data_IF_377515452700
#
_entry.id   IF_377515452700
#
_cell.length_a   1.000
_cell.length_b   1.000
_cell.length_c   1.000
_cell.angle_alpha   90.00
_cell.angle_beta   90.00
_cell.angle_gamma   90.00
#
_symmetry.space_group_name_H-M   'P 1'
#
loop_
_entity.id
_entity.type
_entity.pdbx_description
1 polymer ?
#
# COMPACT_ATOMS: atom_id res chain seq x y z
N UNK A 1 19.55 0.36 13.98
CA UNK A 1 19.70 1.87 14.61
C UNK A 1 18.01 2.53 14.92
N UNK A 2 18.20 3.41 16.11
CA UNK A 2 17.01 4.73 15.83
C UNK A 2 17.35 5.53 15.21
N UNK A 3 16.51 5.96 14.35
CA UNK A 3 16.65 7.43 13.50
C UNK A 3 15.92 8.29 15.01
N UNK A 4 16.68 8.62 15.49
CA UNK A 4 16.11 9.74 16.25
C UNK A 4 16.22 11.54 15.41
N UNK A 5 14.65 11.76 15.79
CA UNK A 5 14.05 12.80 15.71
C UNK A 5 14.19 13.79 16.60
N UNK A 6 15.09 14.99 16.95
CA UNK A 6 14.27 15.66 17.97
C UNK A 6 12.90 15.94 18.51
N UNK A 7 12.99 16.08 19.78
CA UNK A 7 11.58 16.10 20.32
C UNK A 7 10.40 17.31 19.47
N UNK A 8 11.35 18.30 19.88
CA UNK A 8 10.77 19.72 19.54
C UNK A 8 10.40 19.80 17.68
N UNK A 9 11.09 19.13 17.15
CA UNK A 9 11.00 19.09 15.72
C UNK A 9 9.79 17.95 15.50
N UNK A 10 9.85 16.88 16.22
CA UNK A 10 8.47 15.74 16.12
C UNK A 10 7.37 16.25 16.47
N UNK A 11 7.34 17.44 17.49
CA UNK A 11 5.96 17.94 18.11
C UNK A 11 5.92 19.10 17.03
N UNK A 12 6.34 19.62 16.74
CA UNK A 12 6.05 20.48 15.20
C UNK A 12 5.25 20.00 13.86
N UNK A 13 6.00 18.81 13.31
CA UNK A 13 5.32 17.76 12.24
C UNK A 13 4.01 17.11 12.80
N UNK A 14 3.59 16.99 14.39
CA UNK A 14 2.87 16.13 14.98
C UNK A 14 1.43 17.86 14.69
N UNK A 15 1.51 19.02 14.57
CA UNK A 15 0.83 20.35 14.71
C UNK A 15 0.18 19.98 13.31
N UNK A 16 1.43 20.48 12.36
CA UNK A 16 0.79 20.55 10.86
C UNK A 16 -0.72 20.52 10.40
N UNK A 17 -0.92 21.14 9.63
CA UNK A 17 -2.37 21.18 9.06
C UNK A 17 -1.93 19.55 7.97
N UNK A 18 -3.22 18.49 7.90
CA UNK A 18 -2.96 17.56 7.05
C UNK A 18 -4.06 17.57 6.17
N UNK A 19 -3.35 17.76 4.51
CA UNK A 19 -4.61 17.25 3.66
C UNK A 19 -4.63 15.28 3.43
N UNK A 20 -5.81 14.99 3.13
CA UNK A 20 -5.91 13.65 2.84
C UNK A 20 -6.81 13.92 1.52
N UNK A 21 -5.95 12.99 0.47
CA UNK A 21 -6.41 12.49 -0.65
C UNK A 21 -7.03 11.37 -0.68
N UNK A 22 -8.05 11.60 -1.02
CA UNK A 22 -9.18 10.26 -1.83
C UNK A 22 -8.74 9.86 -2.94
N UNK A 23 -8.97 8.68 -3.04
CA UNK A 23 -8.95 7.56 -4.35
C UNK A 23 -9.26 6.35 -4.26
N UNK A 24 -10.17 6.29 -5.38
CA UNK A 24 -11.25 5.07 -5.45
C UNK A 24 -10.14 3.81 -5.40
N UNK A 25 -10.71 2.75 -5.02
CA UNK A 25 -10.18 1.32 -4.70
C UNK A 25 -9.68 0.93 -5.81
N UNK A 26 -10.35 1.21 -6.79
CA UNK A 26 -9.80 0.19 -8.32
C UNK A 26 -8.66 0.85 -8.56
N UNK A 27 -8.12 2.32 -8.32
CA UNK A 27 -7.16 3.25 -8.79
C UNK A 27 -5.90 2.85 -7.63
N UNK A 28 -6.34 2.45 -6.07
CA UNK A 28 -5.69 1.82 -5.70
C UNK A 28 -4.94 0.72 -5.50
N UNK A 29 -5.99 0.25 -5.84
CA UNK A 29 -5.53 -1.84 -6.05
C UNK A 29 -4.55 -1.39 -7.94
N UNK A 30 -4.77 -0.88 -8.79
CA UNK A 30 -3.67 -0.76 -9.56
C UNK A 30 -2.70 -0.26 -9.22
N UNK A 31 -2.38 0.59 -8.31
CA UNK A 31 -1.30 1.32 -8.45
C UNK A 31 -0.40 0.23 -7.38
N UNK A 32 -0.68 -0.31 -6.50
CA UNK A 32 -0.07 -1.38 -5.75
C UNK A 32 -0.02 -2.45 -6.39
N UNK A 33 -0.51 -2.78 -7.60
CA UNK A 33 -0.56 -3.64 -8.17
C UNK A 33 0.57 -3.36 -9.35
N UNK A 34 0.32 -2.22 -10.18
CA UNK A 34 2.05 -2.06 -10.81
C UNK A 34 3.10 -1.64 -9.67
N UNK A 35 2.95 -1.47 -8.76
CA UNK A 35 4.29 -1.16 -8.22
C UNK A 35 4.53 -2.73 -7.57
N UNK A 36 4.02 -3.82 -6.85
CA UNK A 36 4.59 -4.63 -5.70
C UNK A 36 4.33 -5.63 -6.61
N UNK A 37 3.72 -5.93 -8.08
CA UNK A 37 3.83 -7.46 -9.06
C UNK A 37 4.75 -6.76 -10.26
N UNK A 38 3.92 -5.99 -10.81
CA UNK A 38 4.78 -5.99 -11.91
C UNK A 38 6.08 -5.44 -12.27
N UNK A 39 6.48 -4.43 -11.11
CA UNK A 39 7.65 -3.58 -11.31
C UNK A 39 8.66 -4.30 -10.81
N UNK A 40 8.00 -5.17 -9.23
CA UNK A 40 8.68 -5.67 -8.20
C UNK A 40 9.61 -7.01 -9.05
N UNK A 41 8.29 -7.57 -9.46
CA UNK A 41 8.87 -8.87 -10.31
C UNK A 41 9.88 -8.98 -11.44
N UNK A 42 9.42 -7.55 -12.49
CA UNK A 42 11.17 -7.29 -13.00
C UNK A 42 12.22 -7.00 -12.63
N UNK A 43 12.34 -6.56 -11.77
CA UNK A 43 13.30 -5.96 -11.02
C UNK A 43 14.10 -7.07 -10.50
N UNK A 44 13.22 -8.27 -9.99
CA UNK A 44 13.53 -9.66 -9.92
C UNK A 44 13.75 -10.36 -10.85
N UNK A 45 13.16 -10.21 -12.05
CA UNK A 45 14.00 -10.86 -13.08
C UNK A 45 15.50 -10.53 -13.66
N UNK A 46 15.25 -9.33 -13.56
CA UNK A 46 16.74 -8.47 -14.24
C UNK A 46 17.64 -8.97 -13.10
N UNK A 47 17.33 -8.84 -11.60
CA UNK A 47 18.34 -9.48 -10.75
C UNK A 47 19.12 -10.87 -10.77
N UNK A 48 17.83 -11.75 -11.04
CA UNK A 48 17.90 -12.98 -10.47
C UNK A 48 17.50 -14.30 -11.74
N UNK A 49 17.52 -13.29 -12.80
CA UNK A 49 16.95 -14.51 -14.00
C UNK A 49 15.69 -14.84 -13.46
N UNK A 50 15.57 -16.96 -14.48
CA UNK A 50 14.74 -17.29 -14.25
C UNK A 50 14.00 -17.65 -12.46
N UNK A 51 15.04 -17.57 -11.70
CA UNK A 51 14.56 -17.54 -10.23
C UNK A 51 13.71 -16.58 -10.06
N UNK A 52 13.52 -14.90 -10.38
CA UNK A 52 13.08 -13.98 -10.32
C UNK A 52 11.39 -13.94 -9.60
N UNK A 53 11.12 -15.02 -10.25
CA UNK A 53 9.26 -14.85 -9.99
C UNK A 53 8.93 -15.78 -8.27
N UNK A 54 10.13 -16.56 -8.51
CA UNK A 54 10.05 -17.80 -7.18
C UNK A 54 10.12 -16.76 -6.08
N UNK A 55 11.62 -16.02 -5.97
CA UNK A 55 12.24 -15.48 -4.90
C UNK A 55 11.45 -14.19 -4.98
N UNK A 56 10.67 -13.07 -5.83
CA UNK A 56 9.49 -12.88 -5.48
C UNK A 56 8.26 -13.12 -4.90
N UNK A 57 8.15 -14.51 -5.35
CA UNK A 57 6.95 -14.89 -4.44
C UNK A 57 7.45 -15.28 -2.86
N UNK A 58 8.22 -15.46 -2.44
CA UNK A 58 9.02 -16.06 -1.52
C UNK A 58 8.59 -14.74 -0.53
N UNK A 59 9.15 -13.69 -1.43
CA UNK A 59 9.19 -12.76 -0.38
C UNK A 59 8.14 -11.41 -0.25
N UNK A 60 7.18 -12.05 -1.01
CA UNK A 60 5.54 -11.38 -1.00
C UNK A 60 4.80 -12.33 0.30
N UNK A 61 5.39 -13.83 0.46
CA UNK A 61 4.56 -14.29 1.10
C UNK A 61 5.06 -14.47 2.72
N UNK A 62 6.69 -14.38 2.59
CA UNK A 62 7.50 -13.67 4.28
C UNK A 62 6.34 -12.37 4.36
N UNK A 63 6.49 -11.37 3.46
CA UNK A 63 5.42 -9.85 4.31
C UNK A 63 4.27 -10.39 4.39
N UNK A 64 3.46 -10.98 3.57
CA UNK A 64 2.01 -11.60 4.44
C UNK A 64 2.31 -11.73 5.73
N UNK A 65 3.20 -13.08 6.00
CA UNK A 65 3.28 -13.78 7.43
C UNK A 65 3.66 -12.63 8.44
N UNK A 66 4.59 -11.87 7.63
CA UNK A 66 4.66 -10.43 8.98
C UNK A 66 3.86 -10.17 9.89
N UNK A 67 2.74 -9.65 8.77
CA UNK A 67 1.51 -8.96 9.21
C UNK A 67 0.42 -10.01 9.37
N UNK A 68 0.51 -11.10 9.69
CA UNK A 68 -0.63 -12.35 10.16
C UNK A 68 -1.11 -12.01 10.89
N UNK A 69 -0.13 -11.54 12.42
CA UNK A 69 -0.92 -11.33 14.06
C UNK A 69 -1.68 -10.21 13.90
N UNK A 70 -1.79 -9.39 12.91
CA UNK A 70 -2.42 -8.09 12.79
C UNK A 70 -4.02 -8.61 11.62
N UNK A 71 -3.71 -9.77 11.30
CA UNK A 71 -5.45 -9.75 10.47
C UNK A 71 -5.99 -10.75 11.26
N UNK A 72 -7.55 -10.52 10.68
CA UNK A 72 -8.17 -11.70 10.80
C UNK A 72 -7.89 -12.98 10.15
N UNK A 73 -7.81 -14.47 11.44
CA UNK A 73 -7.40 -15.32 10.40
C UNK A 73 -7.87 -16.25 9.14
N UNK A 74 -9.44 -15.46 9.13
CA UNK A 74 -10.14 -15.97 7.90
C UNK A 74 -9.45 -15.25 6.80
N UNK A 75 -9.40 -13.87 6.75
CA UNK A 75 -8.88 -13.05 5.92
C UNK A 75 -7.64 -13.17 5.43
N UNK A 76 -6.68 -13.80 6.48
CA UNK A 76 -5.27 -14.19 6.35
C UNK A 76 -5.28 -15.24 5.10
N UNK A 77 -5.93 -16.10 5.28
CA UNK A 77 -6.10 -17.77 4.90
C UNK A 77 -6.97 -17.05 3.62
N UNK A 78 -7.41 -16.65 3.31
CA UNK A 78 -8.41 -16.35 1.89
C UNK A 78 -7.12 -15.30 0.73
N UNK A 79 -6.81 -14.27 1.85
CA UNK A 79 -5.53 -13.50 1.13
C UNK A 79 -4.23 -14.50 0.53
N UNK A 80 -4.02 -15.17 1.11
CA UNK A 80 -3.09 -16.37 1.24
C UNK A 80 -3.79 -17.50 -0.20
N UNK A 81 -4.51 -17.83 -0.03
CA UNK A 81 -4.85 -18.43 -1.13
C UNK A 81 -5.11 -17.65 -2.63
N UNK A 82 -5.51 -16.45 -2.71
CA UNK A 82 -5.60 -15.61 -3.86
C UNK A 82 -4.02 -15.68 -4.27
N UNK A 83 -3.14 -15.17 -3.29
CA UNK A 83 -1.40 -15.39 -3.78
C UNK A 83 -1.26 -16.91 -4.35
N UNK A 84 -1.46 -17.76 -3.79
CA UNK A 84 -0.80 -18.68 -4.37
C UNK A 84 -1.30 -19.35 -5.62
N UNK A 85 -2.97 -18.84 -5.86
CA UNK A 85 -3.61 -18.95 -6.88
C UNK A 85 -3.17 -18.26 -8.23
N UNK A 86 -2.81 -16.94 -7.93
CA UNK A 86 -2.57 -15.72 -8.91
C UNK A 86 -0.80 -16.29 -9.13
N UNK A 87 -0.19 -16.40 -8.23
CA UNK A 87 1.47 -17.38 -8.80
C UNK A 87 0.82 -18.70 -9.91
N UNK A 88 0.48 -19.48 -9.64
CA UNK A 88 0.41 -20.99 -10.67
C UNK A 88 -0.57 -20.32 -11.20
N UNK A 89 -1.53 -19.18 -11.82
CA UNK A 89 -1.93 -19.47 -12.79
C UNK A 89 -1.20 -18.29 -13.67
N UNK A 90 0.02 -17.20 -13.48
CA UNK A 90 1.14 -16.99 -13.46
C UNK A 90 2.20 -17.62 -14.70
N UNK A 91 2.19 -18.74 -13.73
CA UNK A 91 3.43 -19.26 -14.06
C UNK A 91 2.75 -20.55 -15.32
N UNK A 92 1.10 -21.06 -15.54
CA UNK A 92 0.96 -21.81 -16.28
C UNK A 92 0.92 -20.67 -17.44
N UNK A 93 0.14 -19.94 -17.39
CA UNK A 93 -0.83 -19.18 -18.69
C UNK A 93 -0.19 -17.69 -18.68
N UNK A 94 0.74 -17.17 -18.11
CA UNK A 94 0.92 -15.86 -18.32
C UNK A 94 -0.53 -14.50 -17.56
N UNK A 95 -1.16 -14.56 -17.08
CA UNK A 95 -2.21 -13.99 -16.66
C UNK A 95 -1.36 -13.29 -15.04
N UNK A 96 -1.40 -12.34 -14.71
CA UNK A 96 -1.89 -11.31 -14.07
C UNK A 96 -2.63 -11.16 -12.80
N UNK A 97 -4.20 -11.23 -13.56
CA UNK A 97 -5.10 -10.75 -13.51
C UNK A 97 -5.82 -10.70 -12.11
N UNK A 98 -6.07 -12.32 -11.66
CA UNK A 98 -5.61 -12.86 -10.22
C UNK A 98 -4.97 -12.04 -9.11
N UNK A 99 -4.07 -11.69 -9.21
CA UNK A 99 -3.09 -10.63 -8.26
C UNK A 99 -3.73 -9.68 -7.58
N UNK A 100 -4.38 -8.58 -8.65
CA UNK A 100 -5.66 -7.86 -8.11
C UNK A 100 -6.15 -8.26 -6.94
N UNK A 101 -6.59 -9.57 -6.68
CA UNK A 101 -7.33 -9.94 -5.68
C UNK A 101 -7.12 -10.03 -4.61
N UNK A 102 -5.82 -10.50 -4.18
CA UNK A 102 -5.33 -10.39 -2.82
C UNK A 102 -4.84 -9.07 -2.39
N UNK A 103 -4.21 -8.33 -3.79
CA UNK A 103 -4.17 -6.65 -3.21
C UNK A 103 -5.54 -6.24 -2.84
N UNK A 104 -6.72 -6.34 -3.10
CA UNK A 104 -7.88 -5.85 -3.00
C UNK A 104 -7.87 -6.62 -1.54
N UNK A 105 -8.16 -7.37 -1.04
CA UNK A 105 -8.17 -8.09 0.04
C UNK A 105 -7.02 -7.61 1.35
N UNK A 106 -5.87 -7.15 0.77
CA UNK A 106 -5.19 -6.40 1.76
C UNK A 106 -5.68 -4.75 2.14
N UNK A 107 -5.32 -4.57 1.38
CA UNK A 107 -6.17 -2.91 1.01
C UNK A 107 -7.42 -2.97 2.11
N UNK A 108 -8.44 -3.48 1.81
CA UNK A 108 -9.87 -3.34 2.49
C UNK A 108 -9.53 -3.92 3.60
N UNK A 109 -9.33 -5.07 3.95
CA UNK A 109 -9.03 -5.84 5.21
C UNK A 109 -7.98 -5.19 6.72
N UNK A 110 -7.08 -4.86 5.77
CA UNK A 110 -6.20 -4.59 6.69
C UNK A 110 -5.35 -3.29 6.82
N UNK A 111 -5.17 -2.68 5.41
CA UNK A 111 -4.81 -1.32 5.22
C UNK A 111 -5.67 0.43 5.45
N UNK A 112 -6.51 -0.35 4.87
CA UNK A 112 -8.05 0.78 5.17
C UNK A 112 -8.65 0.92 6.48
N UNK A 113 -8.55 -0.34 7.35
CA UNK A 113 -9.02 -0.18 9.17
C UNK A 113 -8.21 0.56 9.41
N UNK A 114 -6.87 -0.29 9.30
CA UNK A 114 -5.47 0.83 10.29
C UNK A 114 -5.20 2.47 9.32
N UNK A 115 -5.88 2.87 8.30
CA UNK A 115 -5.47 4.15 8.41
C UNK A 115 -6.45 4.66 8.57
N UNK A 116 -7.96 4.21 8.72
CA UNK A 116 -9.17 5.01 9.01
C UNK A 116 -8.97 5.13 10.51
N UNK A 117 -8.62 4.25 11.53
CA UNK A 117 -8.31 4.80 12.88
C UNK A 117 -6.97 5.56 12.85
N UNK A 118 -6.05 5.89 12.30
CA UNK A 118 -5.00 6.83 12.21
C UNK A 118 -5.60 8.21 11.68
N UNK A 119 -6.21 7.91 10.76
CA UNK A 119 -6.93 9.43 10.31
C UNK A 119 -8.36 9.71 11.56
N UNK A 120 -9.04 9.55 12.06
CA UNK A 120 -9.63 9.55 13.25
C UNK A 120 -8.75 10.04 13.99
N UNK A 121 -7.87 9.52 14.39
CA UNK A 121 -7.14 10.60 15.54
C UNK A 121 -6.15 11.78 15.12
N UNK A 122 -6.63 12.22 13.92
CA UNK A 122 -6.15 13.50 13.29
C UNK A 122 -7.04 14.39 12.94
N UNK A 123 -8.23 14.04 12.48
CA UNK A 123 -9.16 14.95 12.39
C UNK A 123 -9.53 16.18 11.96
N UNK A 124 -8.90 16.39 13.62
CA UNK A 124 -8.84 18.30 13.95
C UNK A 124 -7.74 19.15 12.86
N UNK A 125 -6.93 18.30 12.46
CA UNK A 125 -5.53 18.83 11.59
C UNK A 125 -6.22 18.45 9.91
N UNK A 126 -7.22 18.12 9.86
CA UNK A 126 -7.46 18.13 8.61
C UNK A 126 -8.35 19.02 7.58
N UNK A 127 -7.38 19.61 6.62
CA UNK A 127 -8.15 20.88 6.48
C UNK A 127 -8.85 21.03 5.00
N UNK A 128 -8.05 19.51 4.38
CA UNK A 128 -8.71 19.24 3.12
C UNK A 128 -8.76 17.54 3.07
N UNK A 129 -10.14 17.29 2.55
CA UNK A 129 -10.19 15.63 1.80
C UNK A 129 -10.77 15.95 0.82
N UNK A 130 -9.78 15.86 -0.36
CA UNK A 130 -10.65 15.73 -2.21
C UNK A 130 -9.71 14.86 -2.36
N UNK A 131 -10.03 14.86 -4.66
CA UNK A 131 -9.29 14.37 -5.07
C UNK A 131 -7.84 15.07 -5.16
N UNK A 132 -7.01 13.75 -6.50
CA UNK A 132 -5.77 14.40 -6.61
C UNK A 132 -6.23 15.79 -7.37
N UNK A 133 -6.96 16.33 -8.09
CA UNK A 133 -6.52 17.75 -8.51
C UNK A 133 -7.25 19.02 -8.15
N UNK A 134 -8.07 18.30 -6.67
CA UNK A 134 -8.22 19.78 -5.34
C UNK A 134 -7.39 19.55 -4.59
N UNK A 135 -6.15 18.52 -4.37
CA UNK A 135 -5.49 18.54 -3.70
C UNK A 135 -4.14 19.32 -3.85
N UNK A 136 -4.14 18.68 -5.73
CA UNK A 136 -3.20 19.65 -6.48
C UNK A 136 -3.47 21.36 -6.52
N UNK A 137 -4.66 21.80 -6.74
CA UNK A 137 -4.90 22.87 -6.36
C UNK A 137 -4.63 23.82 -4.97
N UNK A 138 -5.16 23.28 -4.65
CA UNK A 138 -4.88 23.56 -2.87
C UNK A 138 -3.60 23.94 -2.74
N UNK A 139 -2.63 22.88 -2.88
CA UNK A 139 -1.24 22.76 -2.99
C UNK A 139 -0.82 23.85 -3.32
N UNK A 140 -0.75 24.41 -4.36
CA UNK A 140 -0.68 25.49 -5.37
C UNK A 140 -0.86 26.88 -4.71
N UNK A 141 -2.24 26.91 -4.31
CA UNK A 141 -2.60 27.65 -3.95
C UNK A 141 -1.24 28.32 -2.39
N UNK A 142 -1.27 27.31 -1.65
CA UNK A 142 -0.57 27.55 -0.35
C UNK A 142 0.71 28.24 -0.55
N UNK A 143 1.50 27.77 -1.91
CA UNK A 143 2.49 27.52 -2.10
C UNK A 143 2.83 29.75 -2.65
N UNK A 144 1.95 30.17 -3.06
CA UNK A 144 1.84 31.39 -3.36
C UNK A 144 1.48 32.75 -1.74
N UNK A 145 1.37 31.70 -0.90
CA UNK A 145 1.28 32.82 0.26
C UNK A 145 2.49 32.60 0.88
N UNK A 146 3.30 31.85 0.91
CA UNK A 146 4.64 32.14 1.35
C UNK A 146 5.88 32.82 0.56
#
# INVERSE_FOLDING_TARGET
GRNYLPKDLFNYFQQGPLVLLQVPLEKRVDNIFHEYVLSSQKKHRELYGESGLDLWHDGIEESLHRIKKRMDPVFFKETHRYLEQAYEDQKANGDLSLHKKWVELLLTQYYDPMYSYQIKRKKDRIVLTADQKEVETYLKAQKKKL
#
